data_IF_522565631821
#
_entry.id   IF_522565631821
#
_cell.length_a   1.000
_cell.length_b   1.000
_cell.length_c   1.000
_cell.angle_alpha   90.00
_cell.angle_beta   90.00
_cell.angle_gamma   90.00
#
_symmetry.space_group_name_H-M   'P 1'
#
loop_
_entity.id
_entity.type
_entity.pdbx_description
1 polymer ?
#
# COMPACT_ATOMS: atom_id res chain seq x y z
N UNK A 1 0.83 -24.55 -24.41
CA UNK A 1 1.44 -23.31 -24.24
C UNK A 1 0.28 -22.38 -24.13
N UNK A 2 -0.60 -21.90 -24.35
CA UNK A 2 -1.85 -20.94 -23.70
C UNK A 2 -2.06 -20.65 -22.58
N UNK A 3 -1.39 -21.66 -21.29
CA UNK A 3 -1.48 -21.80 -20.38
C UNK A 3 -1.15 -20.97 -19.84
N UNK A 4 0.50 -21.73 -19.91
CA UNK A 4 1.66 -21.07 -19.87
C UNK A 4 1.82 -19.26 -19.85
N UNK A 5 1.49 -19.15 -21.23
CA UNK A 5 1.34 -17.39 -21.77
C UNK A 5 0.30 -16.72 -21.17
N UNK A 6 -1.12 -17.27 -20.31
CA UNK A 6 -1.97 -16.34 -19.91
C UNK A 6 -1.24 -16.48 -18.45
N UNK A 7 -1.06 -17.47 -17.65
CA UNK A 7 -0.04 -17.66 -16.45
C UNK A 7 1.23 -16.44 -16.33
N UNK A 8 1.62 -16.33 -17.02
CA UNK A 8 2.85 -15.02 -17.60
C UNK A 8 2.25 -13.88 -17.46
N UNK A 9 1.36 -13.74 -18.16
CA UNK A 9 0.27 -12.40 -18.38
C UNK A 9 0.31 -12.02 -17.13
N UNK A 10 -0.72 -12.93 -16.57
CA UNK A 10 -1.21 -12.40 -15.36
C UNK A 10 -0.24 -12.39 -14.04
N UNK A 11 0.90 -12.96 -13.83
CA UNK A 11 1.84 -12.82 -12.76
C UNK A 11 2.50 -11.23 -13.52
N UNK A 12 2.44 -10.87 -14.70
CA UNK A 12 3.08 -9.96 -14.74
C UNK A 12 1.94 -8.55 -14.74
N UNK A 13 0.81 -8.45 -14.51
CA UNK A 13 -0.34 -7.52 -14.46
C UNK A 13 -0.30 -7.51 -12.80
N UNK A 14 -0.22 -8.60 -12.32
CA UNK A 14 -0.06 -8.63 -10.68
C UNK A 14 0.63 -7.88 -10.30
N UNK A 15 2.16 -8.56 -10.75
CA UNK A 15 3.41 -7.00 -10.56
C UNK A 15 3.24 -5.84 -10.92
N UNK A 16 2.60 -5.40 -11.97
CA UNK A 16 2.24 -4.02 -11.93
C UNK A 16 1.44 -3.50 -11.12
N UNK A 17 0.10 -4.28 -10.87
CA UNK A 17 -0.67 -3.90 -10.00
C UNK A 17 -0.32 -3.55 -8.45
N UNK A 18 0.96 -4.67 -8.11
CA UNK A 18 1.58 -4.35 -6.93
C UNK A 18 2.30 -3.18 -6.65
N UNK A 19 3.42 -2.80 -7.53
CA UNK A 19 4.25 -1.69 -7.69
C UNK A 19 3.14 -0.54 -7.90
N UNK A 20 2.14 -0.34 -8.29
CA UNK A 20 1.32 0.79 -8.19
C UNK A 20 0.79 1.22 -6.86
N UNK A 21 0.15 -0.21 -6.60
CA UNK A 21 -0.07 -0.39 -4.62
C UNK A 21 0.93 0.25 -3.51
N UNK A 22 2.06 -0.31 -4.24
CA UNK A 22 3.16 -0.14 -3.90
C UNK A 22 3.74 1.91 -3.60
N UNK A 23 3.03 2.47 -4.74
CA UNK A 23 3.39 3.96 -4.86
C UNK A 23 2.40 4.89 -3.85
N UNK A 24 1.03 3.48 -4.34
CA UNK A 24 -0.04 4.77 -3.37
C UNK A 24 -0.24 4.10 -1.93
N UNK A 25 0.86 3.43 -1.65
CA UNK A 25 1.10 3.16 -0.04
C UNK A 25 2.11 4.28 0.56
N UNK A 26 2.48 5.02 -0.03
CA UNK A 26 3.87 6.13 0.10
C UNK A 26 3.02 7.44 -0.13
N UNK A 27 2.20 7.51 -0.70
CA UNK A 27 1.20 8.47 -0.92
C UNK A 27 0.59 8.65 -0.16
N UNK A 28 -0.29 7.15 0.30
CA UNK A 28 -1.09 7.88 1.30
C UNK A 28 -0.49 7.80 3.12
N UNK A 29 1.04 7.15 3.02
CA UNK A 29 1.96 7.57 4.31
C UNK A 29 2.08 9.15 4.43
N UNK A 30 2.22 9.27 2.91
CA UNK A 30 2.70 11.16 3.35
C UNK A 30 1.56 11.75 3.57
N UNK A 31 0.48 11.44 3.01
CA UNK A 31 -0.99 11.98 2.86
C UNK A 31 -1.31 11.97 4.60
N UNK A 32 -1.12 10.84 5.05
CA UNK A 32 -1.50 10.64 6.73
C UNK A 32 -0.90 11.45 7.41
N UNK A 33 0.49 11.47 7.43
CA UNK A 33 1.80 12.15 7.89
C UNK A 33 1.43 13.92 7.82
N UNK A 34 1.18 14.55 6.70
CA UNK A 34 0.54 15.61 6.55
C UNK A 34 -0.57 15.98 7.56
N UNK A 35 -1.85 15.35 7.42
CA UNK A 35 -2.71 15.57 8.24
C UNK A 35 -3.07 15.29 9.47
N UNK A 36 -1.83 14.65 10.12
CA UNK A 36 -1.68 14.63 11.49
C UNK A 36 -1.19 15.75 12.08
N UNK A 37 -0.58 16.23 11.46
CA UNK A 37 0.79 17.73 11.24
C UNK A 37 -0.21 18.86 11.36
N UNK A 38 -1.22 18.78 10.36
CA UNK A 38 -2.14 19.93 10.18
C UNK A 38 -3.33 19.72 11.63
N UNK A 39 -3.56 18.64 11.96
CA UNK A 39 -4.72 18.71 13.18
C UNK A 39 -3.97 19.47 14.24
N UNK A 40 -2.71 18.88 14.45
CA UNK A 40 -1.91 19.40 15.53
C UNK A 40 -1.58 21.08 15.13
N UNK A 41 -1.57 21.40 14.59
CA UNK A 41 -1.59 23.13 14.57
C UNK A 41 -3.12 23.54 14.48
N UNK A 42 -3.78 22.95 13.95
CA UNK A 42 -5.69 23.68 14.22
C UNK A 42 -5.93 23.41 15.74
N UNK A 43 -5.37 22.47 16.35
CA UNK A 43 -5.44 22.54 17.84
C UNK A 43 -5.03 23.38 18.72
N UNK A 44 -3.87 23.65 18.36
CA UNK A 44 -2.48 24.74 19.45
C UNK A 44 -2.95 26.35 18.55
N UNK A 45 -3.82 26.71 17.37
CA UNK A 45 -4.31 27.34 17.35
C UNK A 45 -6.07 27.34 17.88
N UNK A 46 -6.25 26.69 17.75
CA UNK A 46 -7.52 26.74 18.55
C UNK A 46 -7.41 26.91 19.76
N UNK A 47 -6.27 26.29 20.79
CA UNK A 47 -6.44 26.45 22.10
C UNK A 47 -5.80 28.33 22.55
N UNK A 48 -5.02 28.68 21.40
CA UNK A 48 -4.99 29.83 21.09
C UNK A 48 -5.33 30.85 21.33
N UNK A 49 -7.20 30.46 20.97
CA UNK A 49 -8.64 31.46 20.34
C UNK A 49 -8.04 32.23 18.88
N UNK A 50 -7.16 31.43 18.12
CA UNK A 50 -6.93 31.90 16.65
C UNK A 50 -7.78 30.72 15.91
N UNK A 51 -8.71 29.57 15.78
CA UNK A 51 -9.05 29.17 15.09
C UNK A 51 -10.69 28.68 15.82
N UNK A 52 -11.68 28.47 14.64
CA UNK A 52 -12.83 28.03 15.04
C UNK A 52 -13.04 26.54 15.68
N UNK A 53 -13.96 25.99 16.28
CA UNK A 53 -14.17 24.55 16.30
C UNK A 53 -14.41 23.92 15.48
N UNK A 54 -14.75 24.57 14.09
CA UNK A 54 -15.33 24.28 12.96
C UNK A 54 -13.97 23.69 12.47
N UNK A 55 -13.41 24.77 12.00
CA UNK A 55 -11.92 24.03 11.58
C UNK A 55 -11.52 23.42 12.50
N UNK A 56 -11.43 23.25 13.83
CA UNK A 56 -10.55 22.24 14.54
C UNK A 56 -11.39 20.68 14.06
N UNK A 57 -12.37 20.87 14.07
CA UNK A 57 -13.28 19.44 13.52
C UNK A 57 -13.05 19.16 12.16
N UNK A 58 -13.37 20.18 11.43
CA UNK A 58 -12.44 19.93 9.89
C UNK A 58 -10.97 18.98 9.86
N UNK A 59 -10.55 19.45 10.23
CA UNK A 59 -8.86 19.07 10.34
C UNK A 59 -8.80 17.58 11.01
N UNK A 60 -9.49 17.16 12.39
CA UNK A 60 -9.57 15.52 12.70
C UNK A 60 -10.26 14.72 11.66
N UNK A 61 -11.46 15.41 11.03
CA UNK A 61 -11.94 14.50 10.46
C UNK A 61 -11.33 14.02 8.66
N UNK A 62 -10.52 14.94 8.36
CA UNK A 62 -9.36 14.68 7.74
C UNK A 62 -8.02 13.91 8.16
N UNK A 63 -7.80 14.54 9.24
CA UNK A 63 -6.68 13.54 9.95
C UNK A 63 -7.55 11.81 9.78
N UNK A 64 -8.36 11.73 10.75
CA UNK A 64 -9.16 10.24 10.29
C UNK A 64 -8.95 9.78 9.37
N UNK A 65 -9.95 10.54 8.10
CA UNK A 65 -9.87 9.88 6.91
C UNK A 65 -8.21 9.70 6.28
N UNK A 66 -7.55 10.22 6.61
CA UNK A 66 -6.13 10.10 5.83
C UNK A 66 -6.08 8.46 6.70
N UNK A 67 -5.54 8.33 7.48
CA UNK A 67 -5.39 7.29 8.46
C UNK A 67 -6.14 6.05 7.99
N UNK A 68 -7.69 6.21 7.64
CA UNK A 68 -7.88 5.13 7.20
C UNK A 68 -7.93 4.86 5.76
N UNK A 69 -7.52 5.53 4.91
CA UNK A 69 -6.68 5.54 3.72
C UNK A 69 -5.61 4.82 3.44
N UNK A 70 -4.38 5.41 4.47
CA UNK A 70 -3.43 4.79 4.66
C UNK A 70 -3.48 3.71 5.16
N UNK A 71 -4.38 2.91 6.03
CA UNK A 71 -4.98 1.62 6.40
C UNK A 71 -5.35 0.49 5.13
N UNK A 72 -6.17 0.94 4.64
CA UNK A 72 -6.78 0.84 3.20
C UNK A 72 -5.70 -0.14 2.11
N UNK A 73 -4.69 1.75 2.02
CA UNK A 73 -3.81 0.83 0.83
C UNK A 73 -2.69 0.03 1.49
N UNK A 74 -2.37 0.08 3.16
CA UNK A 74 -1.72 -1.21 3.33
C UNK A 74 -2.37 -2.54 3.11
N UNK A 75 -3.59 -2.94 3.39
CA UNK A 75 -4.77 -3.71 3.31
C UNK A 75 -3.96 -4.26 2.11
N UNK A 76 -4.75 -3.04 0.99
CA UNK A 76 -4.74 -4.05 -0.55
C UNK A 76 -3.16 -4.23 -0.83
N UNK A 77 -2.55 -3.49 -0.63
CA UNK A 77 -0.80 -4.03 -0.77
C UNK A 77 -0.35 -5.62 -0.14
N UNK A 78 -0.53 -5.50 1.05
CA UNK A 78 -0.32 -7.10 1.75
C UNK A 78 -1.31 -7.99 0.69
N UNK A 79 -2.99 -7.79 0.36
CA UNK A 79 -3.62 -8.31 -0.43
C UNK A 79 -2.88 -9.04 -1.67
N UNK A 80 -1.88 -8.05 -2.41
CA UNK A 80 -1.82 -8.21 -3.74
C UNK A 80 -0.38 -9.04 -3.33
N UNK A 81 0.51 -8.31 -2.27
CA UNK A 81 1.65 -9.92 -2.31
C UNK A 81 1.35 -10.86 -2.03
N UNK A 82 0.26 -11.05 -1.05
CA UNK A 82 -0.06 -12.82 -0.62
C UNK A 82 -0.67 -13.49 -2.25
N UNK A 83 -1.85 -12.84 -2.37
CA UNK A 83 -1.97 -13.32 -3.75
C UNK A 83 -0.48 -13.64 -4.47
N UNK A 84 0.41 -12.51 -4.92
CA UNK A 84 1.44 -12.98 -6.06
C UNK A 84 2.06 -14.22 -5.33
N UNK A 85 1.85 -14.47 -4.17
CA UNK A 85 3.14 -15.37 -3.51
C UNK A 85 2.68 -16.63 -3.70
N UNK A 86 1.23 -16.63 -3.26
CA UNK A 86 0.40 -18.07 -3.84
C UNK A 86 0.42 -18.19 -5.23
N UNK A 87 -0.22 -17.66 -5.89
CA UNK A 87 0.38 -17.78 -7.54
C UNK A 87 1.57 -18.50 -7.80
N UNK A 88 3.21 -17.68 -7.27
CA UNK A 88 3.75 -18.12 -7.55
C UNK A 88 4.62 -19.40 -6.94
N UNK A 89 3.83 -20.02 -5.82
CA UNK A 89 3.98 -21.50 -5.20
C UNK A 89 3.23 -22.36 -5.66
N UNK A 90 1.75 -21.95 -6.20
CA UNK A 90 1.31 -22.85 -6.91
C UNK A 90 2.18 -23.49 -8.26
N UNK A 91 2.74 -21.92 -9.17
CA UNK A 91 3.15 -22.41 -10.01
C UNK A 91 4.54 -23.76 -9.74
N UNK A 92 5.34 -22.67 -8.79
CA UNK A 92 6.54 -24.11 -8.36
C UNK A 92 5.94 -25.47 -8.12
N UNK A 93 5.15 -25.47 -7.56
CA UNK A 93 4.59 -26.95 -7.15
C UNK A 93 4.44 -27.49 -8.11
N UNK A 94 4.11 -27.01 -9.12
CA UNK A 94 3.65 -27.86 -10.32
C UNK A 94 4.60 -27.97 -11.52
N UNK A 95 5.32 -26.65 -11.47
CA UNK A 95 6.54 -26.83 -12.69
C UNK A 95 7.69 -25.96 -12.24
N UNK A 96 7.59 -25.14 -11.66
CA UNK A 96 8.80 -24.00 -11.59
C UNK A 96 10.23 -24.53 -10.57
N UNK A 97 11.39 -24.06 -11.27
CA UNK A 97 12.37 -24.05 -10.57
C UNK A 97 12.20 -23.04 -9.13
N UNK A 98 12.45 -23.87 -7.90
CA UNK A 98 12.99 -23.40 -6.61
C UNK A 98 13.41 -21.72 -6.62
N UNK A 99 14.54 -21.88 -7.63
CA UNK A 99 15.54 -20.70 -7.74
C UNK A 99 14.41 -19.48 -8.54
N UNK A 100 13.21 -19.61 -9.10
CA UNK A 100 12.42 -18.60 -9.62
C UNK A 100 11.74 -18.14 -8.82
N UNK A 101 11.49 -18.67 -7.60
CA UNK A 101 10.40 -18.33 -6.33
C UNK A 101 11.30 -17.46 -5.64
N UNK A 102 12.45 -17.86 -5.04
CA UNK A 102 13.60 -17.23 -4.57
C UNK A 102 13.79 -15.91 -4.81
N UNK A 103 14.15 -15.68 -6.24
CA UNK A 103 13.97 -14.46 -7.36
C UNK A 103 12.70 -13.46 -7.16
N UNK A 104 11.76 -14.11 -7.06
CA UNK A 104 10.79 -12.90 -6.92
C UNK A 104 10.49 -12.36 -5.53
N UNK A 105 10.71 -13.28 -4.55
CA UNK A 105 10.75 -13.39 -2.93
C UNK A 105 11.98 -12.17 -2.52
N UNK A 106 12.78 -12.33 -3.48
CA UNK A 106 13.83 -11.30 -3.29
C UNK A 106 13.88 -10.04 -3.50
N UNK A 107 12.70 -9.66 -4.95
CA UNK A 107 12.42 -8.73 -5.21
C UNK A 107 11.28 -7.95 -4.85
N UNK A 108 10.05 -8.66 -4.23
CA UNK A 108 9.01 -8.07 -3.40
C UNK A 108 9.86 -7.73 -1.83
N UNK A 109 10.67 -8.30 -1.30
CA UNK A 109 11.59 -7.80 -0.23
C UNK A 109 12.06 -6.79 -0.20
N UNK A 110 12.78 -6.27 -1.52
CA UNK A 110 13.23 -5.11 -2.01
C UNK A 110 12.32 -3.71 -2.14
N UNK A 111 11.03 -4.44 -2.51
CA UNK A 111 10.28 -3.46 -2.33
C UNK A 111 9.70 -2.99 -1.52
N UNK A 112 9.93 -3.85 -0.81
CA UNK A 112 9.11 -3.26 0.96
C UNK A 112 10.10 -2.46 1.78
N UNK A 113 10.73 -3.02 1.29
CA UNK A 113 11.87 -2.19 2.37
C UNK A 113 12.49 -0.76 2.04
N UNK A 114 11.66 -0.49 0.40
CA UNK A 114 11.98 1.02 0.10
C UNK A 114 10.51 1.92 0.37
#
# INVERSE_FOLDING_TARGET
>A
EQDKTDFELNVRKLVKQFNLQSQRVHIAARTDETAQRRADVARRLYILGKSTVLDLNASISEKDAARRNYITALYNYWSLYYTLRSITLYDFEVDAPLTETERIEEVMDKMIKK
#
